data_IF_169553130854
#
_entry.id   IF_169553130854
#
_cell.length_a   1.000
_cell.length_b   1.000
_cell.length_c   1.000
_cell.angle_alpha   90.00
_cell.angle_beta   90.00
_cell.angle_gamma   90.00
#
_symmetry.space_group_name_H-M   'P 1'
#
loop_
_entity.id
_entity.type
_entity.pdbx_description
1 polymer ?
#
# COMPACT_ATOMS: atom_id res chain seq x y z
N UNK A 1 -7.23 7.34 11.02
CA UNK A 1 -6.74 8.51 10.66
C UNK A 1 -5.58 7.88 10.23
N UNK A 2 -5.09 8.11 8.63
CA UNK A 2 -4.15 7.43 7.36
C UNK A 2 -3.23 7.62 8.32
N UNK A 3 -2.29 7.37 8.82
CA UNK A 3 -0.89 7.18 9.07
C UNK A 3 0.05 8.10 7.93
N UNK A 4 0.68 9.13 7.73
CA UNK A 4 1.09 9.93 6.71
C UNK A 4 2.15 8.80 6.51
N UNK A 5 2.47 8.47 5.15
CA UNK A 5 3.05 7.60 4.54
C UNK A 5 4.29 8.51 4.58
N UNK A 6 5.70 7.69 4.92
CA UNK A 6 6.65 7.99 4.83
C UNK A 6 7.24 7.82 3.27
N UNK A 7 7.82 8.14 2.17
CA UNK A 7 7.77 8.46 0.99
C UNK A 7 9.69 7.53 1.04
N UNK A 8 9.81 6.68 0.83
CA UNK A 8 11.63 6.61 0.58
C UNK A 8 11.85 6.68 -0.85
N UNK A 9 13.45 7.00 -0.70
CA UNK A 9 14.16 7.30 -2.31
C UNK A 9 15.23 6.66 -1.87
N UNK A 10 15.85 5.53 -3.34
CA UNK A 10 16.45 4.63 -3.00
C UNK A 10 16.29 3.77 -3.81
N UNK A 11 17.37 2.30 -4.09
CA UNK A 11 16.78 1.50 -4.71
C UNK A 11 15.42 0.97 -4.73
N UNK A 12 14.47 0.08 -5.94
CA UNK A 12 13.30 -0.18 -5.58
C UNK A 12 13.70 -1.50 -4.56
N UNK A 13 14.82 -2.06 -4.01
CA UNK A 13 14.58 -3.02 -2.82
C UNK A 13 14.60 -2.14 -1.58
N UNK A 14 15.39 -1.34 -1.45
CA UNK A 14 14.67 -0.47 -0.57
C UNK A 14 13.81 0.05 0.23
N UNK A 15 13.12 0.95 -1.30
CA UNK A 15 11.94 1.34 -0.91
C UNK A 15 10.78 0.28 -0.86
N UNK A 16 10.19 -1.00 -1.11
CA UNK A 16 10.17 -2.31 -0.44
C UNK A 16 10.15 -1.95 1.19
N UNK A 17 11.39 -2.63 1.00
CA UNK A 17 12.26 -2.49 2.78
C UNK A 17 10.69 -1.83 3.63
N UNK A 18 10.71 -0.51 3.16
CA UNK A 18 10.30 0.61 4.18
C UNK A 18 8.95 0.78 3.87
N UNK A 19 8.64 0.67 2.86
CA UNK A 19 6.70 0.46 2.83
C UNK A 19 6.26 -0.56 3.25
N UNK A 20 6.48 -1.98 3.11
CA UNK A 20 5.87 -3.00 3.59
C UNK A 20 5.17 -2.80 4.94
N UNK A 21 6.43 -2.87 5.95
CA UNK A 21 5.88 -2.59 7.10
C UNK A 21 4.82 -1.29 7.51
N UNK A 22 4.98 -0.63 6.75
CA UNK A 22 3.64 0.83 6.87
C UNK A 22 2.60 0.41 6.08
N UNK A 23 2.53 -0.25 5.39
CA UNK A 23 0.72 -1.23 4.43
C UNK A 23 0.37 -1.89 5.75
N UNK A 24 1.43 -2.87 6.25
CA UNK A 24 1.02 -3.69 7.33
C UNK A 24 0.31 -3.41 8.52
N UNK A 25 1.32 -1.97 8.79
CA UNK A 25 0.08 -0.85 9.46
C UNK A 25 -1.13 -0.51 9.92
N UNK A 26 -1.58 -0.02 8.19
CA UNK A 26 -2.25 0.55 7.30
C UNK A 26 -3.65 -0.69 7.44
N UNK A 27 -3.33 -2.05 7.24
CA UNK A 27 -4.43 -2.59 7.31
C UNK A 27 -4.78 -3.50 8.79
N UNK A 28 -3.66 -3.42 9.35
CA UNK A 28 -3.63 -4.10 10.61
C UNK A 28 -5.16 -4.03 11.48
N UNK A 29 -5.85 -4.47 12.08
CA UNK A 29 -7.05 -4.45 12.45
C UNK A 29 -8.75 -3.43 11.74
N UNK A 30 -8.04 -3.38 10.74
CA UNK A 30 -9.19 -3.31 9.64
C UNK A 30 -9.93 -4.46 8.72
N UNK A 31 -11.23 -5.06 9.23
CA UNK A 31 -11.99 -5.83 9.17
C UNK A 31 -12.33 -5.79 7.78
N UNK A 32 -12.68 -4.90 6.84
CA UNK A 32 -13.15 -4.13 5.95
C UNK A 32 -12.22 -4.69 4.10
N UNK A 33 -12.51 -5.91 3.66
CA UNK A 33 -11.64 -6.45 2.39
C UNK A 33 -11.05 -4.98 1.75
N UNK A 34 -12.20 -4.39 1.21
CA UNK A 34 -12.46 -3.24 -0.01
C UNK A 34 -11.15 -1.73 0.58
N UNK A 35 -11.39 -1.64 1.91
CA UNK A 35 -10.15 -0.43 2.76
C UNK A 35 -9.47 -1.20 2.66
N UNK A 36 -8.98 -2.15 2.92
CA UNK A 36 -7.20 -3.21 2.89
C UNK A 36 -6.71 -3.01 1.73
N UNK A 37 -7.75 -3.01 0.28
CA UNK A 37 -7.14 -3.34 -0.60
C UNK A 37 -6.67 -1.79 -1.30
N UNK A 38 -7.79 -0.37 -0.99
CA UNK A 38 -7.61 0.37 -1.05
C UNK A 38 -6.57 0.92 -0.33
N UNK A 39 -5.97 0.57 0.69
CA UNK A 39 -4.97 1.01 1.07
C UNK A 39 -3.66 1.07 0.86
N UNK A 40 -4.05 -0.68 0.50
CA UNK A 40 -2.68 -0.72 -0.38
C UNK A 40 -1.90 -0.45 -1.46
N UNK A 41 -3.79 -0.42 -2.20
CA UNK A 41 -3.32 0.80 -3.82
C UNK A 41 -2.40 1.71 -3.51
N UNK A 42 -3.28 2.39 -2.51
CA UNK A 42 -3.00 3.94 -2.07
C UNK A 42 -1.55 3.96 -1.64
N UNK A 43 -0.92 3.15 -0.89
CA UNK A 43 0.57 3.55 -0.72
C UNK A 43 1.42 2.86 -1.64
N UNK A 44 1.33 2.33 -2.52
CA UNK A 44 1.90 1.98 -3.75
C UNK A 44 2.11 2.49 -4.62
N UNK A 45 0.85 3.31 -5.19
CA UNK A 45 0.42 4.69 -5.66
C UNK A 45 1.70 5.92 -5.14
N UNK A 46 1.03 6.38 -4.07
CA UNK A 46 1.84 7.03 -3.44
C UNK A 46 3.31 7.47 -3.60
N UNK A 47 4.25 5.73 -2.98
CA UNK A 47 5.41 5.63 -2.94
C UNK A 47 6.21 5.84 -4.38
N UNK A 48 5.32 5.15 -5.43
CA UNK A 48 6.02 4.95 -6.95
C UNK A 48 5.14 5.58 -8.15
N UNK A 49 4.42 6.13 -7.50
CA UNK A 49 3.95 7.55 -9.09
C UNK A 49 2.97 6.81 -10.28
N UNK A 50 2.91 5.32 -9.91
CA UNK A 50 2.67 4.15 -11.30
C UNK A 50 1.58 4.75 -11.64
N UNK A 51 1.23 4.51 -13.36
CA UNK A 51 -0.18 5.46 -13.80
C UNK A 51 -1.45 4.36 -13.33
N UNK A 52 -0.71 3.05 -12.86
CA UNK A 52 -1.98 2.41 -12.32
C UNK A 52 -1.35 0.99 -11.36
N UNK A 53 -1.94 0.95 -10.62
CA UNK A 53 -2.14 0.20 -9.18
C UNK A 53 -3.58 -0.42 -8.64
N UNK A 54 -3.87 -1.72 -8.50
CA UNK A 54 -5.18 -2.15 -8.30
C UNK A 54 -5.37 -3.63 -7.69
N UNK A 55 -5.77 -4.38 -7.79
CA UNK A 55 -6.39 -5.64 -7.58
C UNK A 55 -7.42 -6.42 -8.49
N UNK A 56 -7.34 -7.83 -9.31
CA UNK A 56 -8.71 -7.59 -10.05
C UNK A 56 -9.01 -8.73 -8.61
N UNK A 57 -10.07 -9.14 -8.41
CA UNK A 57 -10.79 -10.69 -7.44
C UNK A 57 -11.51 -11.17 -8.31
N UNK A 58 -10.91 -12.33 -8.13
CA UNK A 58 -11.96 -13.92 -8.98
C UNK A 58 -13.30 -13.80 -8.31
N UNK A 59 -14.18 -13.76 -8.69
CA UNK A 59 -15.77 -13.90 -8.42
C UNK A 59 -15.95 -15.21 -8.35
N UNK A 60 -17.13 -16.21 -7.81
CA UNK A 60 -17.27 -17.25 -8.04
C UNK A 60 -19.00 -17.11 -8.65
#
# INVERSE_FOLDING_TARGET
>A
MAEDLSISKGTKAEQYQTLIPQIKALIDGEPDLVANLANITGALKEQFGWFWVGFYLVKG
#
